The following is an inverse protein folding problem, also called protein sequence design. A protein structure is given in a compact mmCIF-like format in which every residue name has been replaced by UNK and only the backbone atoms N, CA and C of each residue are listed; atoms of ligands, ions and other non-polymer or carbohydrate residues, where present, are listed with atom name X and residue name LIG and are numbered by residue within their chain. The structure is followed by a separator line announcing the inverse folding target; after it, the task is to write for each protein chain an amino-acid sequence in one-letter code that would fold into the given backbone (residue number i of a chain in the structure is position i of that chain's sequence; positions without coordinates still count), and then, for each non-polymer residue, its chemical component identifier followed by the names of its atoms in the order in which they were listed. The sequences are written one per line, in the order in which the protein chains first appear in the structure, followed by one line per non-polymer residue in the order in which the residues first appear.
data_IF_343132721702
#
_entry.id   IF_343132721702
#
_cell.length_a   1.000
_cell.length_b   1.000
_cell.length_c   1.000
_cell.angle_alpha   90.00
_cell.angle_beta   90.00
_cell.angle_gamma   90.00
#
_symmetry.space_group_name_H-M   'P 1'
#
loop_
_entity.id
_entity.type
_entity.pdbx_description
1 polymer ?
#
# COMPACT_ATOMS: atom_id res chain seq x y z
N UNK A 1 -12.17 3.05 18.16
CA UNK A 1 -11.42 3.51 17.38
C UNK A 1 -9.67 2.14 17.15
N UNK A 2 -9.51 2.29 18.30
CA UNK A 2 -7.70 1.27 18.69
C UNK A 2 -8.42 0.30 18.12
N UNK A 3 -9.41 -0.69 19.13
CA UNK A 3 -9.00 -2.21 18.96
C UNK A 3 -9.67 -2.53 17.74
N UNK A 4 -10.39 -1.96 16.53
CA UNK A 4 -10.46 -2.75 15.24
C UNK A 4 -9.28 -2.10 14.37
N UNK A 5 -8.49 -1.04 14.94
CA UNK A 5 -7.57 -1.01 13.84
C UNK A 5 -6.17 -1.84 14.65
N UNK A 6 -5.94 -2.38 16.31
CA UNK A 6 -4.73 -3.36 16.27
C UNK A 6 -5.54 -4.48 15.42
N UNK A 7 -6.99 -4.65 15.75
CA UNK A 7 -7.95 -6.14 14.96
C UNK A 7 -7.69 -6.13 13.88
N UNK A 8 -7.52 -5.27 13.34
CA UNK A 8 -7.18 -5.49 11.58
C UNK A 8 -5.95 -5.83 11.50
N UNK A 9 -5.02 -5.02 11.85
CA UNK A 9 -3.49 -5.28 11.82
C UNK A 9 -2.81 -6.65 12.25
N UNK A 10 -3.31 -6.80 13.56
CA UNK A 10 -2.81 -8.47 13.58
C UNK A 10 -2.27 -9.46 12.46
N UNK A 11 -3.01 -9.39 11.38
CA UNK A 11 -2.64 -10.21 10.43
C UNK A 11 -1.72 -9.51 9.47
N UNK A 12 -1.21 -8.29 9.76
CA UNK A 12 -0.89 -7.51 8.60
C UNK A 12 0.70 -8.12 8.20
N UNK A 13 1.54 -8.82 9.34
CA UNK A 13 2.82 -9.44 9.14
C UNK A 13 2.52 -10.77 8.00
N UNK A 14 1.49 -11.43 8.43
CA UNK A 14 1.43 -12.95 7.73
C UNK A 14 0.26 -12.31 6.30
N UNK A 15 -0.09 -11.31 6.04
CA UNK A 15 -0.71 -10.93 4.68
C UNK A 15 0.69 -10.21 4.17
N UNK A 16 1.94 -9.99 4.36
CA UNK A 16 2.88 -9.51 4.02
C UNK A 16 3.84 -10.56 3.52
N UNK A 17 4.02 -11.60 3.89
CA UNK A 17 4.18 -12.85 3.87
C UNK A 17 3.71 -13.54 2.65
N UNK A 18 2.83 -13.36 2.95
CA UNK A 18 1.85 -14.28 1.44
C UNK A 18 2.36 -13.86 0.35
N UNK A 19 2.14 -12.66 -0.02
CA UNK A 19 2.43 -11.41 -0.84
C UNK A 19 3.68 -11.92 -1.28
N UNK A 20 4.55 -11.22 -0.60
CA UNK A 20 6.57 -12.09 -1.07
C UNK A 20 6.54 -13.12 -1.26
N UNK A 21 6.20 -13.79 -0.91
CA UNK A 21 6.47 -15.15 -1.29
C UNK A 21 6.02 -15.61 -2.63
N UNK A 22 5.86 -14.89 -3.45
CA UNK A 22 5.41 -15.39 -4.51
C UNK A 22 6.82 -15.19 -5.57
N UNK A 23 7.72 -14.16 -5.09
CA UNK A 23 8.98 -13.61 -5.57
C UNK A 23 9.98 -15.46 -5.68
N UNK A 24 9.82 -16.36 -4.62
CA UNK A 24 10.29 -17.37 -4.42
C UNK A 24 9.79 -18.84 -4.97
N UNK A 25 8.58 -17.92 -5.72
CA UNK A 25 7.92 -19.74 -6.42
C UNK A 25 8.15 -20.03 -7.23
N UNK A 26 8.27 -21.11 -7.40
CA UNK A 26 8.99 -22.04 -8.47
C UNK A 26 8.08 -22.14 -9.95
N UNK A 27 8.64 -21.96 -10.91
CA UNK A 27 8.63 -22.12 -12.64
C UNK A 27 6.80 -22.24 -12.75
N UNK A 28 5.95 -22.06 -12.90
CA UNK A 28 4.82 -22.66 -13.82
C UNK A 28 4.84 -23.98 -14.57
N UNK A 29 3.91 -24.73 -14.94
CA UNK A 29 3.99 -25.91 -15.57
C UNK A 29 2.81 -25.26 -16.84
N UNK A 30 4.11 -25.65 -17.40
CA UNK A 30 3.42 -25.42 -19.25
C UNK A 30 1.75 -26.12 -19.26
N UNK A 31 1.32 -27.12 -18.46
CA UNK A 31 0.06 -28.18 -18.63
C UNK A 31 -0.87 -27.50 -17.79
N UNK A 32 -1.99 -27.09 -17.98
CA UNK A 32 -3.46 -26.62 -17.32
C UNK A 32 -3.96 -28.19 -16.87
N UNK A 33 -4.22 -28.50 -15.59
CA UNK A 33 -4.70 -30.07 -15.24
C UNK A 33 -5.22 -29.66 -13.70
N UNK A 34 -5.82 -30.68 -13.15
CA UNK A 34 -5.96 -31.26 -11.68
C UNK A 34 -4.76 -30.29 -10.63
N UNK A 35 -3.33 -30.62 -11.21
CA UNK A 35 -2.64 -30.50 -10.09
C UNK A 35 -2.03 -29.29 -10.49
N UNK A 36 -2.29 -28.60 -11.26
CA UNK A 36 -2.06 -27.07 -11.52
C UNK A 36 -3.21 -26.64 -11.12
N UNK A 37 -4.38 -26.78 -10.58
CA UNK A 37 -4.77 -26.09 -9.61
C UNK A 37 -4.97 -26.15 -8.63
N UNK A 38 -4.84 -27.44 -7.91
CA UNK A 38 -3.83 -28.00 -6.58
C UNK A 38 -2.68 -27.45 -5.91
N UNK A 39 -1.39 -26.83 -7.31
CA UNK A 39 -0.51 -26.22 -7.00
C UNK A 39 -0.74 -24.62 -6.61
N UNK A 40 -1.41 -24.18 -7.18
CA UNK A 40 -1.89 -22.65 -7.22
C UNK A 40 -3.03 -22.07 -5.99
N UNK A 41 -3.54 -23.63 -5.93
CA UNK A 41 -4.94 -22.80 -5.02
C UNK A 41 -4.73 -22.55 -3.26
N UNK A 42 -3.57 -23.14 -2.89
CA UNK A 42 -2.98 -22.73 -1.62
C UNK A 42 -2.46 -21.02 -1.62
N UNK A 43 -1.93 -20.53 -2.38
CA UNK A 43 -1.12 -19.25 -2.74
C UNK A 43 -2.73 -18.67 -3.14
N UNK A 44 -3.40 -18.81 -4.02
CA UNK A 44 -4.60 -17.95 -4.45
C UNK A 44 -5.33 -17.72 -3.28
N UNK A 45 -5.89 -18.82 -2.30
CA UNK A 45 -6.32 -18.93 -1.29
C UNK A 45 -6.15 -17.52 -0.23
N UNK A 46 -4.61 -17.30 -0.02
CA UNK A 46 -3.81 -16.85 0.91
C UNK A 46 -3.62 -14.81 0.21
N UNK A 47 -4.13 -15.02 -1.21
CA UNK A 47 -4.56 -13.69 -2.32
C UNK A 47 -5.62 -13.33 -1.47
N UNK A 48 -6.62 -14.42 -1.76
CA UNK A 48 -8.24 -13.79 -1.09
C UNK A 48 -8.33 -12.88 0.53
N UNK A 49 -7.61 -13.86 1.13
CA UNK A 49 -7.71 -13.75 2.19
C UNK A 49 -7.04 -11.96 2.61
N UNK A 50 -5.65 -11.60 2.18
CA UNK A 50 -5.12 -10.17 2.14
C UNK A 50 -6.36 -9.30 1.52
N UNK A 51 -7.61 -9.67 0.42
CA UNK A 51 -8.16 -8.77 -0.39
C UNK A 51 -9.13 -8.63 0.91
N UNK A 52 -9.66 -9.44 1.85
CA UNK A 52 -11.01 -9.19 2.82
C UNK A 52 -9.56 -9.01 4.08
N UNK A 53 -8.68 -9.10 3.85
CA UNK A 53 -8.04 -7.94 5.58
C UNK A 53 -7.74 -6.72 4.49
N UNK A 54 -7.97 -6.25 4.02
CA UNK A 54 -7.64 -5.17 3.28
C UNK A 54 -8.93 -4.28 3.46
N UNK A 55 -9.95 -5.01 2.62
CA UNK A 55 -11.05 -4.14 2.99
C UNK A 55 -11.13 -3.93 5.00
N UNK A 56 -11.07 -4.92 5.54
CA UNK A 56 -11.78 -4.61 6.81
C UNK A 56 -10.31 -3.52 7.31
N UNK A 57 -9.43 -3.94 7.08
CA UNK A 57 -8.54 -2.46 7.60
C UNK A 57 -8.92 -0.91 6.94
N UNK A 58 -9.07 -0.76 5.45
CA UNK A 58 -9.73 0.27 5.17
C UNK A 58 -10.96 0.57 5.76
N UNK A 59 -11.78 0.12 6.02
CA UNK A 59 -13.11 0.17 6.91
C UNK A 59 -12.04 0.98 8.43
N UNK A 60 -11.55 0.03 8.92
CA UNK A 60 -10.96 0.78 10.32
C UNK A 60 -10.41 1.68 10.51
N UNK A 61 -9.28 2.03 9.06
CA UNK A 61 -8.70 3.53 8.18
C UNK A 61 -10.01 4.74 8.56
N UNK A 62 -10.71 4.21 8.01
CA UNK A 62 -12.29 5.22 7.80
C UNK A 62 -12.72 5.44 9.53
N UNK A 63 -13.24 4.33 9.66
CA UNK A 63 -13.80 4.72 11.40
C UNK A 63 -12.68 5.40 12.79
N UNK A 64 -11.76 5.08 12.42
CA UNK A 64 -10.35 5.85 12.79
C UNK A 64 -10.55 7.25 12.11
N UNK A 65 -10.44 7.56 11.59
CA UNK A 65 -10.11 9.04 11.32
C UNK A 65 -11.22 9.63 11.53
N UNK A 66 -12.43 8.99 11.49
CA UNK A 66 -13.84 9.80 12.12
C UNK A 66 -13.91 10.43 13.56
N UNK A 67 -13.62 8.87 14.63
CA UNK A 67 -13.17 9.33 15.50
C UNK A 67 -11.91 10.26 15.91
N UNK A 68 -11.41 10.47 15.04
CA UNK A 68 -10.10 11.43 15.24
C UNK A 68 -10.59 12.87 15.23
N UNK A 69 -11.35 12.97 13.72
CA UNK A 69 -12.02 14.12 13.45
C UNK A 69 -12.72 14.67 14.50
N UNK A 70 -13.31 14.20 15.08
CA UNK A 70 -14.67 14.38 16.60
C UNK A 70 -13.29 14.27 17.71
N UNK A 71 -11.86 14.28 17.70
CA UNK A 71 -11.34 14.26 19.18
C UNK A 71 -10.04 13.98 18.80
N UNK A 72 -8.88 14.56 19.43
CA UNK A 72 -7.86 14.56 19.29
C UNK A 72 -7.55 13.42 20.40
N UNK A 73 -6.40 12.44 19.48
CA UNK A 73 -6.12 10.96 20.54
C UNK A 73 -4.66 10.42 19.90
N UNK A 74 -3.52 10.24 20.87
CA UNK A 74 -2.60 10.15 20.71
C UNK A 74 -2.43 8.41 19.93
N UNK A 75 -2.81 7.43 21.16
CA UNK A 75 -3.31 6.65 20.77
C UNK A 75 -3.90 5.84 19.72
N UNK A 76 -5.01 6.67 19.12
CA UNK A 76 -5.46 6.82 17.74
C UNK A 76 -4.88 7.49 16.24
N UNK A 77 -3.75 8.31 16.81
CA UNK A 77 -3.25 8.41 15.77
C UNK A 77 -1.69 7.75 15.48
N UNK A 78 -1.34 6.80 16.86
CA UNK A 78 -0.54 6.07 16.94
C UNK A 78 -0.95 4.83 15.81
N UNK A 79 -1.99 4.32 15.84
CA UNK A 79 -2.63 3.25 15.41
C UNK A 79 -3.20 3.68 14.02
N UNK A 80 -3.66 4.63 13.89
CA UNK A 80 -3.32 5.08 11.97
C UNK A 80 -2.21 5.20 11.45
N UNK A 81 -1.17 5.55 12.35
CA UNK A 81 0.27 5.45 11.78
C UNK A 81 0.61 3.86 10.87
N UNK A 82 0.20 3.19 12.11
CA UNK A 82 0.63 1.70 11.94
C UNK A 82 -0.24 0.92 10.66
N UNK A 83 -1.58 1.50 11.00
CA UNK A 83 -2.13 1.26 9.41
C UNK A 83 -2.18 1.80 8.35
N UNK A 84 -1.64 2.73 8.42
CA UNK A 84 -0.76 3.13 6.90
C UNK A 84 0.90 2.79 6.43
N UNK A 85 1.25 2.21 7.70
CA UNK A 85 2.63 1.53 7.91
C UNK A 85 2.63 0.26 7.04
N UNK A 86 1.62 -0.48 7.62
CA UNK A 86 1.61 -2.03 6.70
C UNK A 86 0.81 -1.76 5.28
N UNK A 87 0.30 -0.88 5.20
CA UNK A 87 -0.34 -0.76 3.59
C UNK A 87 1.05 -0.45 2.75
N UNK A 88 1.82 0.36 3.40
CA UNK A 88 3.38 0.88 2.40
C UNK A 88 3.74 -0.43 2.55
N UNK A 89 4.18 -1.27 3.59
CA UNK A 89 4.86 -2.17 3.34
C UNK A 89 4.45 -3.30 2.13
N UNK A 90 3.04 -3.46 2.14
CA UNK A 90 2.46 -5.07 1.39
C UNK A 90 2.59 -4.15 -0.35
N UNK A 91 2.31 -2.91 -0.49
CA UNK A 91 1.80 -2.04 -1.80
C UNK A 91 3.53 -2.30 -1.83
N UNK A 92 4.09 -1.90 -1.46
CA UNK A 92 5.76 -1.91 -2.00
C UNK A 92 6.41 -3.34 -2.94
N UNK A 93 5.99 -4.08 -2.53
CA UNK A 93 6.16 -5.73 -2.71
C UNK A 93 5.70 -5.60 -4.43
N UNK A 94 6.75 -5.03 -5.37
CA UNK A 94 6.27 -4.83 -6.42
C UNK A 94 6.46 -5.87 -7.58
N UNK A 95 7.42 -6.37 -7.38
CA UNK A 95 8.15 -7.77 -7.69
C UNK A 95 7.25 -9.47 -7.41
N UNK A 96 7.06 -9.30 -6.47
CA UNK A 96 5.83 -10.35 -5.54
C UNK A 96 4.70 -10.18 -5.87
N UNK A 97 3.88 -8.67 -6.25
CA UNK A 97 1.98 -8.37 -7.03
C UNK A 97 2.34 -8.58 -8.87
N UNK A 98 3.47 -8.36 -9.08
CA UNK A 98 3.91 -8.86 -10.73
C UNK A 98 3.68 -10.02 -10.51
N UNK A 99 4.71 -11.15 -10.21
CA UNK A 99 4.27 -12.37 -10.17
C UNK A 99 2.87 -13.14 -9.57
N UNK A 100 2.37 -12.63 -8.31
CA UNK A 100 0.97 -12.82 -8.26
C UNK A 100 0.27 -12.55 -9.37
N UNK A 101 -0.09 -11.48 -10.15
CA UNK A 101 -0.72 -11.64 -11.26
C UNK A 101 -0.74 -12.52 -12.42
N UNK A 102 0.85 -12.51 -12.35
CA UNK A 102 1.09 -14.05 -13.53
C UNK A 102 0.41 -15.03 -13.16
N UNK A 103 0.22 -15.37 -11.53
CA UNK A 103 0.02 -16.72 -11.29
C UNK A 103 -1.14 -17.11 -11.53
N UNK A 104 -2.26 -15.75 -10.74
CA UNK A 104 -3.50 -15.54 -10.71
C UNK A 104 -3.75 -15.90 -12.26
N UNK A 105 -2.98 -14.73 -13.37
CA UNK A 105 -3.85 -15.27 -14.81
C UNK A 105 -3.68 -16.94 -15.57
N UNK A 106 -3.03 -17.47 -14.79
CA UNK A 106 -3.28 -19.01 -14.88
C UNK A 106 -3.88 -20.03 -14.12
N UNK A 107 -3.98 -19.54 -12.80
CA UNK A 107 -5.18 -19.93 -11.64
C UNK A 107 -6.76 -19.65 -12.62
N UNK A 108 -6.81 -18.38 -12.99
CA UNK A 108 -8.06 -18.38 -13.29
C UNK A 108 -8.13 -19.02 -14.48
N UNK A 109 -7.44 -19.24 -15.61
CA UNK A 109 -7.51 -20.50 -16.79
C UNK A 109 -8.18 -21.60 -16.24
N UNK A 110 -6.79 -22.08 -14.90
CA UNK A 110 -7.08 -23.50 -14.59
C UNK A 110 -8.47 -23.68 -14.07
N UNK A 111 -8.93 -22.88 -13.33
CA UNK A 111 -10.24 -22.61 -12.59
C UNK A 111 -11.23 -22.65 -14.28
N UNK A 112 -11.51 -21.93 -14.91
CA UNK A 112 -12.29 -21.86 -16.36
C UNK A 112 -12.14 -23.12 -16.82
N UNK A 113 -11.19 -23.83 -17.34
CA UNK A 113 -10.89 -24.97 -18.11
C UNK A 113 -11.17 -26.23 -17.31
N UNK A 114 -10.67 -26.10 -15.97
CA UNK A 114 -11.26 -27.93 -15.23
C UNK A 114 -13.03 -27.04 -15.17
N UNK A 115 -13.60 -26.65 -14.48
CA UNK A 115 -14.66 -25.85 -14.98
C UNK A 115 -16.09 -27.27 -13.73
N UNK A 116 -16.07 -28.71 -14.56
CA UNK A 116 -16.77 -29.23 -13.88
C UNK A 116 -15.98 -30.61 -13.30
N UNK A 117 -14.77 -30.87 -13.67
CA UNK A 117 -13.70 -31.68 -12.62
C UNK A 117 -13.17 -31.24 -11.25
N UNK A 118 -13.11 -29.73 -11.10
CA UNK A 118 -13.11 -29.41 -9.75
C UNK A 118 -14.10 -28.51 -9.14
N UNK A 119 -15.53 -29.02 -9.82
CA UNK A 119 -16.42 -28.76 -8.77
C UNK A 119 -16.95 -29.64 -7.68
N UNK A 120 -16.59 -30.37 -7.04
CA UNK A 120 -16.81 -30.84 -6.10
C UNK A 120 -15.77 -30.25 -4.76
N UNK A 121 -15.05 -29.42 -5.77
CA UNK A 121 -13.75 -29.13 -4.28
C UNK A 121 -14.69 -27.96 -3.60
N UNK A 122 -13.85 -27.74 -1.73
CA UNK A 122 -15.12 -27.42 -0.97
C UNK A 122 -14.70 -26.11 -1.10
N UNK A 123 -13.97 -25.45 -1.78
CA UNK A 123 -13.28 -23.90 -2.11
C UNK A 123 -13.70 -23.01 -2.85
N UNK A 124 -14.26 -23.82 -3.75
CA UNK A 124 -14.69 -23.88 -5.27
C UNK A 124 -15.41 -22.66 -5.50
N UNK A 125 -16.63 -22.26 -4.26
CA UNK A 125 -17.80 -21.33 -4.21
C UNK A 125 -16.82 -20.25 -3.82
N UNK A 126 -15.91 -20.36 -3.19
CA UNK A 126 -14.99 -19.35 -2.25
C UNK A 126 -14.19 -18.59 -3.62
N UNK A 127 -13.58 -19.50 -4.20
CA UNK A 127 -12.38 -19.23 -5.41
C UNK A 127 -13.30 -18.73 -6.39
N UNK A 128 -14.43 -18.96 -6.90
CA UNK A 128 -15.53 -18.23 -8.13
C UNK A 128 -16.01 -16.92 -7.52
N UNK A 129 -15.99 -16.68 -6.31
CA UNK A 129 -16.65 -15.36 -5.89
C UNK A 129 -15.40 -14.13 -5.81
N UNK A 130 -14.48 -14.36 -5.60
CA UNK A 130 -13.50 -13.85 -4.82
C UNK A 130 -12.32 -13.84 -6.79
N UNK A 131 -12.62 -14.77 -7.80
CA UNK A 131 -11.81 -13.94 -8.69
C UNK A 131 -12.12 -13.10 -9.21
N UNK A 132 -12.79 -12.52 -9.49
CA UNK A 132 -13.62 -11.09 -10.03
C UNK A 132 -13.10 -10.10 -9.55
N UNK A 133 -13.36 -9.95 -7.57
CA UNK A 133 -12.52 -9.21 -6.91
C UNK A 133 -11.24 -9.30 -7.05
N UNK A 134 -10.66 -10.13 -6.65
CA UNK A 134 -8.91 -9.65 -6.65
C UNK A 134 -8.85 -9.65 -8.04
N UNK A 135 -9.21 -9.85 -9.68
CA UNK A 135 -8.84 -9.04 -10.59
C UNK A 135 -8.53 -7.75 -10.60
N UNK A 136 -9.87 -6.78 -9.63
CA UNK A 136 -9.83 -5.70 -10.21
C UNK A 136 -9.19 -5.09 -8.87
N UNK A 137 -8.80 -5.75 -7.87
CA UNK A 137 -8.00 -5.63 -7.04
C UNK A 137 -6.43 -5.27 -7.55
N UNK A 138 -6.10 -6.58 -8.19
CA UNK A 138 -4.69 -6.32 -8.55
C UNK A 138 -4.53 -6.00 -10.41
N UNK A 139 -5.67 -4.94 -10.69
CA UNK A 139 -5.52 -4.44 -12.14
C UNK A 139 -4.44 -3.09 -12.37
N UNK A 140 -4.55 -2.66 -10.98
CA UNK A 140 -3.94 -1.18 -10.58
C UNK A 140 -2.32 -1.57 -9.96
N UNK A 141 -2.00 -2.52 -9.82
CA UNK A 141 -0.49 -3.00 -9.79
C UNK A 141 0.44 -1.65 -10.80
N UNK A 142 0.01 -1.50 -11.96
CA UNK A 142 0.59 -0.99 -12.97
C UNK A 142 0.80 0.72 -13.30
N UNK A 143 1.40 1.16 -12.91
CA UNK A 143 1.42 2.81 -13.23
C UNK A 143 0.61 4.03 -13.29
N UNK A 144 0.14 4.63 -12.29
CA UNK A 144 1.94 4.86 -10.98
C UNK A 144 1.77 3.92 -10.22
N UNK A 145 3.04 3.25 -10.23
CA UNK A 145 3.58 2.10 -9.36
C UNK A 145 2.86 1.89 -8.09
N UNK A 146 2.12 0.91 -7.53
CA UNK A 146 1.50 0.53 -6.49
C UNK A 146 0.47 1.76 -6.13
N UNK A 147 -0.55 1.42 -6.77
CA UNK A 147 -1.66 2.22 -6.17
C UNK A 147 -3.22 1.17 -5.39
N UNK A 148 -3.34 0.03 -6.17
CA UNK A 148 -3.93 -0.85 -5.88
C UNK A 148 -4.25 -0.56 -4.23
N UNK A 149 -3.63 -0.42 -3.06
CA UNK A 149 -4.18 -0.09 -1.90
C UNK A 149 -4.45 1.06 -1.31
N UNK A 150 -2.96 2.18 -1.82
CA UNK A 150 -3.48 3.56 -2.02
C UNK A 150 -4.43 4.34 -2.23
N UNK A 151 -4.93 4.01 -3.73
CA UNK A 151 -6.22 4.09 -3.96
C UNK A 151 -7.51 4.28 -3.70
N UNK A 152 -7.95 2.75 -3.39
CA UNK A 152 -9.03 2.80 -2.40
C UNK A 152 -8.86 3.05 -1.25
N UNK A 153 -7.88 3.16 -0.65
CA UNK A 153 -7.69 4.02 0.82
C UNK A 153 -7.92 5.20 1.19
N UNK A 154 -7.35 5.80 -0.26
CA UNK A 154 -7.97 7.36 -0.39
C UNK A 154 -9.31 7.68 -0.32
N UNK A 155 -9.45 6.47 -1.15
CA UNK A 155 -11.26 7.21 -1.37
C UNK A 155 -12.20 6.64 0.14
N UNK A 156 -11.62 5.85 0.98
CA UNK A 156 -12.67 5.80 2.19
C UNK A 156 -12.36 6.94 2.76
N UNK A 157 -10.70 7.37 3.10
CA UNK A 157 -10.59 8.44 4.03
C UNK A 157 -11.17 9.90 3.22
N UNK A 158 -11.06 10.29 2.14
CA UNK A 158 -12.56 10.96 1.94
C UNK A 158 -14.05 11.27 2.30
N UNK A 159 -13.95 10.25 2.55
CA UNK A 159 -15.93 10.15 3.14
C UNK A 159 -15.77 10.83 4.43
N UNK A 160 -14.65 11.12 5.22
CA UNK A 160 -14.40 11.56 6.40
C UNK A 160 -14.66 13.37 6.68
N UNK A 161 -15.41 14.09 6.95
CA UNK A 161 -15.37 15.02 6.71
C UNK A 161 -14.20 15.79 7.47
N UNK A 162 -13.57 16.86 6.89
CA UNK A 162 -12.20 17.23 7.45
C UNK A 162 -10.95 16.48 7.51
N UNK A 163 -11.37 15.21 6.65
CA UNK A 163 -10.44 14.46 6.82
C UNK A 163 -8.23 15.18 7.12
N UNK A 164 -8.73 16.14 5.81
CA UNK A 164 -6.99 16.80 5.47
C UNK A 164 -6.49 17.34 6.85
N UNK A 165 -7.35 18.21 7.54
CA UNK A 165 -6.84 18.45 8.99
C UNK A 165 -6.71 17.28 10.08
N UNK A 166 -7.22 16.31 10.02
CA UNK A 166 -6.95 15.32 10.80
C UNK A 166 -5.65 14.42 10.22
N UNK A 167 -5.50 14.27 9.32
CA UNK A 167 -4.12 13.49 8.73
C UNK A 167 -3.05 15.08 8.71
N UNK A 168 -3.21 15.86 8.42
CA UNK A 168 -2.25 16.88 8.86
C UNK A 168 -2.38 17.13 10.25
N UNK A 169 -2.92 16.75 11.19
CA UNK A 169 -2.59 16.67 12.65
C UNK A 169 -1.74 15.36 13.28
N UNK A 170 -2.29 13.87 12.46
CA UNK A 170 -1.49 12.67 12.62
C UNK A 170 0.03 12.70 12.17
N UNK A 171 0.02 13.88 10.78
CA UNK A 171 1.20 13.98 10.37
C UNK A 171 2.46 14.65 11.43
N UNK A 172 1.91 15.48 12.28
CA UNK A 172 2.70 16.49 12.99
C UNK A 172 2.85 15.65 13.96
N UNK A 173 2.12 14.66 14.86
CA UNK A 173 2.69 13.56 15.43
C UNK A 173 3.20 12.65 15.37
N UNK A 174 3.19 12.35 14.02
CA UNK A 174 3.93 11.40 13.26
C UNK A 174 5.61 11.80 13.68
N UNK A 175 5.52 13.13 12.58
CA UNK A 175 6.93 14.36 12.90
C UNK A 175 7.39 14.03 14.08
N UNK A 176 6.85 14.42 15.30
CA UNK A 176 7.45 14.96 16.38
C UNK A 176 7.94 13.34 17.19
N UNK A 177 7.36 12.60 17.21
CA UNK A 177 7.68 10.94 17.28
C UNK A 177 8.75 10.24 16.63
N UNK A 178 8.93 10.65 15.50
CA UNK A 178 10.43 10.31 14.93
C UNK A 178 11.59 10.32 15.67
N UNK A 179 11.96 9.19 16.13
CA UNK A 179 13.67 9.01 17.33
C UNK A 179 14.64 9.53 16.73
N UNK A 180 15.41 10.82 16.72
CA UNK A 180 16.30 11.09 16.56
C UNK A 180 17.56 10.64 17.26
N UNK A 181 19.05 10.54 17.14
CA UNK A 181 19.49 11.10 15.19
C UNK A 181 19.17 9.50 14.44
N UNK A 182 18.35 8.87 15.16
CA UNK A 182 18.06 7.39 14.48
C UNK A 182 17.13 6.89 14.45
N UNK A 183 16.18 7.27 13.32
CA UNK A 183 14.58 7.10 13.00
C UNK A 183 14.77 5.73 12.91
N UNK A 184 13.86 4.44 12.98
CA UNK A 184 13.40 3.58 12.27
C UNK A 184 12.65 4.01 11.28
N UNK A 185 12.20 2.88 10.01
CA UNK A 185 11.48 2.94 9.04
C UNK A 185 10.11 3.11 9.08
N UNK A 186 9.86 1.90 10.13
CA UNK A 186 8.21 2.01 10.53
C UNK A 186 8.02 4.20 10.98
N UNK A 187 9.03 4.19 11.61
CA UNK A 187 8.11 5.53 11.92
C UNK A 187 7.90 6.88 11.04
N UNK A 188 9.30 6.33 9.35
CA UNK A 188 9.15 7.17 8.27
C UNK A 188 8.31 6.98 7.52
N UNK A 189 7.86 5.75 7.36
CA UNK A 189 7.40 4.91 5.88
C UNK A 189 5.43 5.47 5.88
N UNK A 190 5.22 5.54 6.71
CA UNK A 190 3.49 6.25 6.52
C UNK A 190 3.61 7.83 6.50
N UNK A 191 4.25 8.37 6.86
CA UNK A 191 4.76 10.09 6.78
C UNK A 191 4.14 10.40 5.12
N UNK A 192 4.69 10.29 3.97
CA UNK A 192 4.09 10.46 3.00
C UNK A 192 3.10 10.48 2.38
N UNK A 193 2.35 9.04 2.50
CA UNK A 193 0.87 8.90 2.00
C UNK A 193 -0.14 9.50 2.94
N UNK A 194 -0.12 10.01 4.39
CA UNK A 194 -0.74 11.01 5.04
C UNK A 194 -0.68 12.32 4.53
N UNK A 195 0.12 12.72 3.67
CA UNK A 195 0.13 13.81 2.61
C UNK A 195 -0.54 13.77 1.51
N UNK A 196 -0.54 12.41 0.77
CA UNK A 196 -1.38 11.62 -0.77
C UNK A 196 -2.39 11.70 0.09
N UNK A 197 -3.14 11.30 1.09
CA UNK A 197 -4.46 11.12 1.52
C UNK A 197 -5.16 12.72 1.81
N UNK A 198 -3.94 13.43 2.34
CA UNK A 198 -4.87 15.07 2.78
C UNK A 198 -4.58 15.53 1.52
N UNK A 199 -4.15 14.93 0.38
CA UNK A 199 -4.04 16.08 -0.62
C UNK A 199 -5.50 15.95 -1.60
N UNK A 200 -5.51 17.21 -1.95
CA UNK A 200 -7.41 16.99 -2.94
C UNK A 200 -7.29 16.65 -4.12
N UNK A 201 -8.38 16.54 -5.13
CA UNK A 201 -8.25 15.96 -5.94
C UNK A 201 -7.84 16.91 -6.66
N UNK A 202 -7.40 17.17 -8.20
CA UNK A 202 -6.80 17.58 -9.18
C UNK A 202 -8.33 18.91 -9.72
N UNK A 203 -8.96 18.77 -9.16
CA UNK A 203 -10.01 19.83 -9.48
C UNK A 203 -10.13 21.39 -9.28
N UNK A 204 -10.69 21.83 -9.50
CA UNK A 204 -10.62 23.35 -9.32
C UNK A 204 -11.52 23.59 -7.90
N UNK A 205 -10.49 24.33 -6.75
CA UNK A 205 -11.41 24.87 -5.47
C UNK A 205 -10.95 23.68 -4.63
N UNK A 206 -10.74 22.69 -5.03
CA UNK A 206 -10.04 21.33 -3.84
C UNK A 206 -8.75 21.55 -3.38
N UNK A 207 -8.32 21.15 -1.63
CA UNK A 207 -7.81 21.02 -0.63
C UNK A 207 -6.23 20.75 -1.64
N UNK A 208 -5.64 22.01 -1.60
CA UNK A 208 -3.96 21.64 -2.07
C UNK A 208 -3.27 21.65 -0.97
N UNK A 209 -2.57 20.89 -0.82
CA UNK A 209 -1.77 20.51 0.99
C UNK A 209 -0.61 21.41 0.84
N UNK A 210 -0.27 21.49 -0.46
CA UNK A 210 1.30 22.50 -0.36
C UNK A 210 1.28 23.36 -0.99
N UNK A 211 0.18 23.80 -0.76
CA UNK A 211 -0.37 25.52 -0.70
C UNK A 211 -0.88 25.51 1.14
N UNK A 212 -1.84 25.42 1.26
CA UNK A 212 -2.68 25.40 2.37
C UNK A 212 -2.17 24.88 3.85
N UNK A 213 -1.14 23.64 3.83
CA UNK A 213 -0.85 23.28 4.91
C UNK A 213 1.03 23.29 4.79
N UNK A 214 1.59 24.41 4.02
CA UNK A 214 2.67 24.63 4.29
C UNK A 214 3.66 24.10 5.29
N UNK A 215 2.97 25.15 6.73
CA UNK A 215 3.52 25.12 8.04
C UNK A 215 4.28 23.88 8.36
N UNK A 216 2.83 23.04 8.14
CA UNK A 216 2.70 21.62 9.02
C UNK A 216 3.38 20.97 8.07
N UNK A 217 3.82 21.05 7.04
CA UNK A 217 4.54 19.90 6.04
C UNK A 217 6.30 20.25 6.19
N UNK A 218 7.00 21.61 6.71
CA UNK A 218 8.12 21.63 7.23
C UNK A 218 8.76 20.80 7.97
N UNK A 219 8.50 19.86 8.93
CA UNK A 219 9.29 19.10 9.84
C UNK A 219 9.01 17.29 9.10
N UNK A 220 7.90 17.22 7.95
CA UNK A 220 7.98 16.26 7.22
C UNK A 220 9.25 16.29 6.40
N UNK A 221 9.24 17.89 5.58
CA UNK A 221 10.14 18.29 4.47
C UNK A 221 11.66 18.39 5.08
N UNK A 222 11.97 18.50 6.43
CA UNK A 222 14.01 18.26 6.77
C UNK A 222 13.67 16.71 6.96
N UNK A 223 12.96 15.87 7.52
CA UNK A 223 13.33 14.25 7.66
C UNK A 223 13.35 14.01 6.29
N UNK A 224 12.45 13.97 5.09
CA UNK A 224 12.61 13.62 3.95
C UNK A 224 14.11 14.12 3.19
N UNK A 225 14.31 15.20 3.48
CA UNK A 225 15.72 15.54 3.32
C UNK A 225 16.91 14.84 4.07
N UNK A 226 16.81 14.40 5.24
CA UNK A 226 17.85 13.99 5.84
C UNK A 226 17.85 12.45 5.83
N UNK A 227 16.80 12.11 5.45
CA UNK A 227 16.79 10.47 5.31
C UNK A 227 16.06 10.38 4.40
N UNK A 228 16.00 10.40 3.01
CA UNK A 228 15.44 10.41 1.44
C UNK A 228 14.92 9.23 1.50
N UNK A 229 15.43 8.11 1.52
CA UNK A 229 15.47 6.21 1.68
C UNK A 229 14.74 5.61 3.24
N UNK A 230 14.33 4.87 3.07
CA UNK A 230 13.60 3.92 3.58
C UNK A 230 13.61 2.36 3.43
N UNK A 231 13.59 1.33 4.32
CA UNK A 231 13.18 0.09 3.73
C UNK A 231 11.86 -0.25 4.11
N UNK A 232 11.44 -0.88 2.83
CA UNK A 232 10.28 -2.15 2.84
C UNK A 232 10.30 -3.08 2.75
N UNK A 233 10.92 -3.83 3.21
CA UNK A 233 11.69 -5.69 3.34
C UNK A 233 10.65 -6.33 4.60
N UNK A 234 10.17 -7.49 4.02
CA UNK A 234 9.47 -8.10 4.52
C UNK A 234 10.42 -8.93 6.25
N UNK A 235 9.99 -9.21 7.30
CA UNK A 235 10.40 -9.07 8.36
C UNK A 235 11.50 -10.64 8.37
N UNK A 236 11.41 -11.20 7.26
CA UNK A 236 12.39 -12.64 6.92
C UNK A 236 13.59 -12.52 5.73
N UNK A 237 13.67 -11.65 5.24
CA UNK A 237 14.68 -11.18 3.94
C UNK A 237 15.97 -11.42 4.56
N UNK A 238 16.51 -12.52 4.62
CA UNK A 238 17.77 -12.24 4.61
C UNK A 238 18.86 -11.78 3.74
N UNK A 239 18.36 -11.64 2.79
CA UNK A 239 18.93 -10.63 1.28
C UNK A 239 19.21 -9.39 1.83
N UNK A 240 20.13 -9.04 1.99
CA UNK A 240 20.41 -7.50 2.52
C UNK A 240 20.33 -6.70 1.10
N UNK A 241 20.69 -7.37 -0.01
CA UNK A 241 21.16 -7.04 -1.54
C UNK A 241 19.41 -6.72 -2.26
N UNK A 242 18.53 -7.40 -1.53
CA UNK A 242 17.26 -7.61 -2.27
C UNK A 242 16.32 -6.76 -1.34
N UNK A 243 16.19 -5.80 -0.45
CA UNK A 243 15.58 -4.96 0.10
C UNK A 243 14.84 -3.86 -0.49
N UNK A 244 13.34 -4.01 -1.13
CA UNK A 244 12.97 -3.21 -1.70
C UNK A 244 12.80 -2.00 -1.06
N UNK A 245 13.63 -0.30 -1.05
CA UNK A 245 13.50 0.77 -0.67
C UNK A 245 13.04 1.84 -1.34
N UNK A 246 12.19 2.29 -0.51
CA UNK A 246 11.20 3.56 -0.64
C UNK A 246 12.23 4.84 -0.72
N UNK A 247 11.71 5.83 -1.22
CA UNK A 247 12.10 7.13 -1.53
C UNK A 247 11.07 8.07 -1.25
N UNK A 248 11.05 8.42 -0.25
CA UNK A 248 9.74 9.45 0.77
C UNK A 248 9.26 10.42 -0.36
N UNK A 249 10.40 11.33 -0.60
CA UNK A 249 9.83 12.17 -1.50
C UNK A 249 9.19 12.10 -2.92
N UNK A 250 9.40 10.57 -2.73
CA UNK A 250 9.23 10.34 -4.74
C UNK A 250 7.73 9.94 -4.41
N UNK A 251 7.94 9.23 -3.57
CA UNK A 251 5.99 8.97 -3.19
C UNK A 251 4.59 10.48 -2.66
N UNK A 252 5.62 11.16 -3.15
CA UNK A 252 4.54 12.27 -3.16
C UNK A 252 4.37 12.92 -4.64
N UNK A 253 4.96 12.37 -5.41
CA UNK A 253 4.70 12.67 -6.98
C UNK A 253 2.81 11.84 -7.14
N UNK A 254 2.29 10.91 -5.86
CA UNK A 254 1.40 10.43 -6.04
C UNK A 254 0.12 11.18 -5.69
N UNK A 255 -0.09 12.25 -5.06
CA UNK A 255 -0.34 13.74 -4.91
C UNK A 255 -1.06 14.46 -6.49
N UNK A 256 -2.36 14.43 -6.63
CA UNK A 256 -2.72 15.33 -7.54
C UNK A 256 -2.04 16.29 -7.66
N UNK A 257 -1.84 17.36 -6.70
CA UNK A 257 -0.91 18.60 -6.87
C UNK A 257 0.52 18.91 -6.91
N UNK A 258 1.22 17.97 -6.84
CA UNK A 258 2.50 17.90 -6.79
C UNK A 258 3.54 18.16 -8.17
N UNK A 259 2.73 18.42 -9.74
CA UNK A 259 3.23 18.38 -10.55
C UNK A 259 3.32 20.18 -10.41
N UNK A 260 2.26 20.41 -10.01
CA UNK A 260 1.31 21.97 -10.49
C UNK A 260 2.47 22.84 -9.34
N UNK A 261 3.26 22.39 -8.36
CA UNK A 261 3.47 23.65 -7.37
C UNK A 261 5.37 23.22 -6.65
N UNK A 262 5.60 21.69 -6.90
CA UNK A 262 7.02 21.30 -5.94
C UNK A 262 7.83 20.54 -6.55
N UNK A 263 7.89 20.47 -7.66
CA UNK A 263 9.80 20.23 -8.29
C UNK A 263 10.67 20.42 -7.55
N UNK A 264 10.70 21.65 -7.82
CA UNK A 264 12.09 22.49 -7.27
C UNK A 264 12.59 22.56 -5.58
N UNK A 265 10.87 22.61 -4.62
CA UNK A 265 11.15 22.51 -3.33
C UNK A 265 11.65 21.62 -2.57
N UNK A 266 11.15 20.37 -2.46
CA UNK A 266 10.98 18.95 -2.09
C UNK A 266 12.51 18.20 -2.71
N UNK A 267 13.19 18.61 -3.64
CA UNK A 267 14.29 17.96 -3.64
C UNK A 267 13.75 16.65 -4.74
N UNK A 268 13.91 17.17 -6.26
CA UNK A 268 13.81 16.36 -6.99
C UNK A 268 15.68 15.27 -6.71
N UNK A 269 15.24 13.91 -7.09
CA UNK A 269 16.57 13.29 -6.73
C UNK A 269 16.58 12.83 -8.57
N UNK A 270 17.91 13.87 -8.96
CA UNK A 270 18.22 13.60 -10.56
C UNK A 270 17.34 14.58 -11.14
N UNK A 271 17.41 15.32 -11.84
CA UNK A 271 18.40 15.89 -13.00
C UNK A 271 19.68 14.80 -12.71
N UNK A 272 20.11 13.67 -13.10
CA UNK A 272 21.54 13.02 -13.22
C UNK A 272 20.64 12.90 -14.74
N UNK A 273 21.84 13.20 -15.72
CA UNK A 273 22.00 12.54 -17.28
C UNK A 273 20.65 12.41 -17.81
N UNK A 274 19.74 12.57 -19.01
CA UNK A 274 18.87 11.75 -19.63
C UNK A 274 19.83 10.40 -19.60
N UNK A 275 18.78 9.30 -19.38
CA UNK A 275 18.76 7.96 -19.62
C UNK A 275 17.31 7.87 -20.02
N UNK A 276 17.52 7.47 -20.90
CA UNK A 276 16.14 7.29 -21.89
C UNK A 276 16.23 5.65 -21.32
N UNK A 277 14.06 5.95 -20.93
CA UNK A 277 13.68 4.20 -20.87
C UNK A 277 13.93 4.01 -22.04
N UNK A 278 14.59 3.12 -22.33
CA UNK A 278 15.15 2.37 -23.45
C UNK A 278 14.31 0.96 -23.04
N UNK A 279 12.95 0.73 -23.39
CA UNK A 279 12.28 -0.74 -23.82
C UNK A 279 13.08 -1.68 -24.48
N UNK A 280 13.59 -2.50 -24.03
CA UNK A 280 14.11 -3.38 -24.85
C UNK A 280 13.25 -5.02 -24.16
#
# INVERSE_FOLDING_TARGET
MVDALHAALRDAETHLLAISSFTRAKPMRAVVDESSFDDLKPAMLRCFAVLDWYARLTAAVGGALAELAAGESQAGQAALLGAIDACVLIESQFSAWSAAMNRFSWFKRTVKELGSKIAHDPDIALIRTNLDAFQAFIANVQFPIGIHMSGPLRAEVKKVPNHEATLLSALEFGVKRVTLPRPTDAELRPLPLLIVYADGDATPGSFNVFTAARPQLKGAMQLFKKFPEVEAAPPDSDDSEGAVKLHLAIMLQRCPHYTQQIGAKWGTPGAVGGTKCVVQ
#
